data_IF_092744468663
#
_entry.id   IF_092744468663
#
_cell.length_a   1.000
_cell.length_b   1.000
_cell.length_c   1.000
_cell.angle_alpha   90.00
_cell.angle_beta   90.00
_cell.angle_gamma   90.00
#
_symmetry.space_group_name_H-M   'P 1'
#
loop_
_entity.id
_entity.type
_entity.pdbx_description
1 polymer ?
#
# COMPACT_ATOMS: atom_id res chain seq x y z
N UNK A 1 25.36 -4.54 -1.85
CA UNK A 1 24.43 -4.73 -3.01
C UNK A 1 22.82 -4.25 -2.20
N UNK A 2 22.10 -3.44 -2.15
CA UNK A 2 21.33 -3.29 -1.60
C UNK A 2 20.60 -4.55 -1.77
N UNK A 3 20.04 -5.12 -0.39
CA UNK A 3 18.90 -6.35 -0.87
C UNK A 3 17.72 -5.87 -1.00
N UNK A 4 16.96 -6.11 -1.86
CA UNK A 4 15.28 -5.94 -2.18
C UNK A 4 14.76 -6.12 -1.40
N UNK A 5 13.79 -4.99 -1.15
CA UNK A 5 12.63 -5.08 0.25
C UNK A 5 11.61 -5.99 -0.46
N UNK A 6 11.49 -6.24 -1.45
CA UNK A 6 10.39 -7.18 -2.54
C UNK A 6 10.86 -7.51 -3.37
N UNK A 7 11.41 -8.94 -3.67
CA UNK A 7 11.39 -9.46 -4.65
C UNK A 7 10.26 -10.56 -5.23
N UNK A 8 10.43 -10.23 -6.66
CA UNK A 8 8.97 -11.36 -7.81
C UNK A 8 9.56 -11.64 -8.42
N UNK A 9 9.57 -13.16 -8.86
CA UNK A 9 9.80 -13.93 -10.30
C UNK A 9 9.20 -14.91 -10.29
N UNK A 10 8.27 -14.44 -12.11
CA UNK A 10 7.58 -15.28 -12.68
C UNK A 10 6.58 -15.63 -11.81
N UNK A 11 5.86 -14.30 -10.92
CA UNK A 11 4.66 -14.64 -10.22
C UNK A 11 3.37 -15.39 -10.76
N UNK A 12 2.60 -15.81 -11.07
CA UNK A 12 1.50 -16.81 -11.18
C UNK A 12 0.04 -15.95 -10.67
N UNK A 13 -0.93 -15.58 -10.63
CA UNK A 13 -2.28 -15.90 -9.67
C UNK A 13 -3.25 -16.37 -10.97
N UNK A 14 -4.14 -17.50 -10.56
CA UNK A 14 -5.38 -17.39 -11.21
C UNK A 14 -6.56 -17.10 -10.28
N UNK A 15 -8.05 -17.03 -10.80
CA UNK A 15 -8.93 -17.12 -10.17
C UNK A 15 -10.25 -17.70 -10.98
N UNK A 16 -10.27 -18.89 -10.69
CA UNK A 16 -11.00 -20.48 -11.76
C UNK A 16 -10.32 -20.33 -13.12
N UNK A 17 -10.61 -19.91 -14.17
CA UNK A 17 -10.30 -19.70 -15.67
C UNK A 17 -9.27 -18.26 -15.82
N UNK A 18 -9.94 -16.97 -14.84
CA UNK A 18 -9.28 -15.83 -15.18
C UNK A 18 -7.89 -16.13 -14.73
N UNK A 19 -6.79 -15.68 -15.53
CA UNK A 19 -5.34 -15.53 -15.11
C UNK A 19 -4.69 -13.83 -14.78
N UNK A 20 -5.08 -14.06 -13.40
CA UNK A 20 -5.06 -12.32 -12.73
C UNK A 20 -3.71 -11.81 -13.27
N UNK A 21 -2.34 -12.42 -13.08
CA UNK A 21 -1.32 -12.19 -13.11
C UNK A 21 -0.64 -13.17 -13.75
N UNK A 22 0.16 -12.17 -14.37
CA UNK A 22 0.71 -13.18 -15.69
C UNK A 22 2.19 -13.02 -15.58
N UNK A 23 3.10 -14.24 -15.04
CA UNK A 23 4.77 -13.66 -15.24
C UNK A 23 5.24 -12.78 -14.39
N UNK A 24 4.79 -11.94 -13.91
CA UNK A 24 5.71 -10.87 -12.86
C UNK A 24 6.80 -11.01 -12.53
N UNK A 25 7.57 -10.42 -12.64
CA UNK A 25 9.15 -10.12 -12.72
C UNK A 25 9.13 -9.07 -11.80
N UNK A 26 9.52 -8.15 -10.60
CA UNK A 26 9.33 -7.01 -9.78
C UNK A 26 10.15 -7.16 -8.87
N UNK A 27 11.24 -5.80 -8.17
CA UNK A 27 12.48 -5.82 -7.21
C UNK A 27 12.17 -4.34 -7.33
N UNK A 28 11.30 -4.34 -5.47
CA UNK A 28 11.08 -3.18 -4.78
C UNK A 28 12.67 -3.03 -4.03
N UNK A 29 13.62 -1.95 -4.37
CA UNK A 29 14.34 -2.05 -3.26
C UNK A 29 13.97 -1.03 -1.77
N UNK A 30 15.08 -1.19 -1.33
CA UNK A 30 14.90 -0.78 0.15
C UNK A 30 14.73 0.68 -0.11
N UNK A 31 13.53 1.49 0.82
CA UNK A 31 13.86 2.88 1.02
C UNK A 31 13.17 3.63 -0.39
N UNK A 32 12.61 3.13 -1.04
CA UNK A 32 11.96 3.17 -2.68
C UNK A 32 10.86 3.32 -2.71
N UNK A 33 9.53 4.19 -3.20
CA UNK A 33 8.56 4.34 -3.55
C UNK A 33 8.58 3.83 -4.65
N UNK A 34 7.75 2.78 -4.92
CA UNK A 34 7.08 2.34 -6.13
C UNK A 34 5.37 2.87 -6.43
N UNK A 35 5.53 3.44 -7.56
CA UNK A 35 3.70 3.19 -8.23
C UNK A 35 3.80 2.51 -8.99
N UNK A 36 2.44 1.99 -8.37
CA UNK A 36 1.93 0.85 -9.51
C UNK A 36 0.46 1.58 -9.80
N UNK A 37 0.15 1.96 -11.25
CA UNK A 37 -0.75 2.20 -12.33
C UNK A 37 -0.91 0.92 -13.51
N UNK A 38 -2.70 1.55 -13.83
CA UNK A 38 -3.16 0.48 -14.82
C UNK A 38 -4.75 0.55 -15.09
N UNK A 39 -5.13 0.29 -15.93
CA UNK A 39 -6.37 0.50 -16.17
C UNK A 39 -7.32 -0.39 -15.20
N UNK A 40 -8.64 -0.44 -14.41
CA UNK A 40 -8.99 -1.39 -13.83
C UNK A 40 -9.13 -2.71 -13.94
N UNK A 41 -9.21 -3.96 -13.18
CA UNK A 41 -8.49 -5.16 -13.70
C UNK A 41 -7.75 -5.87 -14.10
N UNK A 42 -6.52 -4.67 -14.04
CA UNK A 42 -5.46 -5.28 -14.56
C UNK A 42 -4.45 -6.13 -13.37
N UNK A 43 -4.41 -6.17 -12.34
CA UNK A 43 -4.43 -7.01 -11.28
C UNK A 43 -3.69 -6.64 -10.33
N UNK A 44 -3.61 -5.15 -10.32
CA UNK A 44 -2.76 -3.95 -9.56
C UNK A 44 -2.76 -4.40 -7.76
N UNK A 45 -4.39 -4.47 -7.49
CA UNK A 45 -4.70 -5.15 -6.16
C UNK A 45 -4.16 -6.82 -5.81
N UNK A 46 -4.69 -7.20 -6.86
CA UNK A 46 -3.99 -8.24 -6.30
C UNK A 46 -2.85 -9.01 -6.09
N UNK A 47 -1.94 -8.01 -6.94
CA UNK A 47 -0.15 -8.20 -6.70
C UNK A 47 -0.26 -7.32 -5.60
N UNK A 48 -0.37 -6.35 -5.17
CA UNK A 48 -0.47 -5.65 -3.90
C UNK A 48 -0.76 -6.74 -2.72
N UNK A 49 -1.66 -7.22 -2.83
CA UNK A 49 -2.25 -8.17 -1.99
C UNK A 49 -1.77 -9.71 -1.77
N UNK A 50 -0.75 -10.04 -2.83
CA UNK A 50 0.18 -10.84 -2.69
C UNK A 50 1.28 -10.74 -1.80
N UNK A 51 1.68 -9.51 -2.00
CA UNK A 51 3.09 -9.05 -0.88
C UNK A 51 2.80 -9.00 0.26
N UNK A 52 1.87 -9.30 1.03
CA UNK A 52 1.44 -9.37 2.04
C UNK A 52 0.99 -10.42 2.44
N UNK A 53 0.57 -11.71 1.76
CA UNK A 53 -0.01 -12.73 1.72
C UNK A 53 -1.69 -12.95 1.96
N UNK A 54 -2.19 -11.45 1.82
CA UNK A 54 -3.76 -11.44 1.81
C UNK A 54 -4.17 -12.40 0.35
N UNK A 55 -3.36 -12.56 -0.45
CA UNK A 55 -3.70 -13.18 -1.44
C UNK A 55 -3.18 -14.17 -1.73
N UNK A 56 -3.07 -15.55 -2.04
CA UNK A 56 -2.09 -16.76 -2.28
C UNK A 56 -1.63 -16.54 -4.00
N UNK A 57 -0.36 -17.02 -4.48
CA UNK A 57 -0.14 -17.19 -5.80
C UNK A 57 -0.13 -18.75 -6.57
N UNK A 58 -0.02 -18.71 -7.51
CA UNK A 58 0.13 -20.51 -8.00
C UNK A 58 1.69 -20.76 -8.53
N UNK A 59 2.24 -19.87 -8.73
CA UNK A 59 3.54 -20.28 -8.53
C UNK A 59 4.48 -19.27 -9.34
N UNK A 60 6.16 -19.55 -9.00
CA UNK A 60 6.90 -18.51 -8.83
C UNK A 60 7.32 -18.28 -7.52
N UNK A 61 8.09 -17.20 -7.37
CA UNK A 61 8.62 -16.85 -5.89
C UNK A 61 8.48 -15.18 -5.50
N UNK A 62 7.70 -15.26 -4.65
CA UNK A 62 7.30 -14.19 -4.07
C UNK A 62 8.46 -13.87 -2.66
N UNK A 63 9.33 -12.97 -2.20
CA UNK A 63 9.88 -12.57 -1.00
C UNK A 63 9.69 -11.37 -0.89
N UNK A 64 9.67 -11.15 0.85
CA UNK A 64 9.22 -9.61 1.10
C UNK A 64 10.39 -9.31 2.57
N UNK A 65 11.30 -8.52 2.82
CA UNK A 65 12.00 -7.98 3.90
C UNK A 65 12.80 -9.60 3.81
N UNK A 66 13.23 -10.73 3.10
CA UNK A 66 13.86 -11.72 2.93
C UNK A 66 13.25 -12.75 3.45
N UNK A 67 12.27 -12.65 3.87
CA UNK A 67 10.68 -13.63 4.09
C UNK A 67 10.31 -14.55 2.89
N UNK A 68 10.65 -15.38 2.51
CA UNK A 68 9.33 -16.35 1.29
C UNK A 68 7.80 -16.41 1.83
N UNK A 69 7.11 -15.58 1.42
CA UNK A 69 5.68 -15.42 1.10
C UNK A 69 4.88 -16.61 0.32
N UNK A 70 4.72 -17.32 1.27
CA UNK A 70 4.01 -18.42 0.36
C UNK A 70 2.61 -19.20 1.28
N UNK A 71 2.78 -20.29 1.55
CA UNK A 71 1.29 -20.78 2.55
C UNK A 71 1.76 -20.94 3.60
N UNK A 72 2.84 -21.03 4.65
CA UNK A 72 3.43 -20.67 5.40
C UNK A 72 2.77 -19.78 6.43
N UNK A 73 1.89 -19.93 7.31
CA UNK A 73 1.06 -18.66 7.84
C UNK A 73 2.08 -18.28 9.29
N UNK A 74 3.07 -18.66 9.64
CA UNK A 74 3.91 -18.27 10.59
C UNK A 74 4.73 -17.37 9.84
N UNK A 75 5.41 -17.37 8.52
CA UNK A 75 6.04 -16.68 7.78
C UNK A 75 5.29 -15.41 7.16
N UNK A 76 3.73 -15.80 6.56
CA UNK A 76 3.15 -14.35 6.79
C UNK A 76 2.82 -13.16 7.99
N UNK A 77 2.21 -14.11 9.12
CA UNK A 77 2.22 -13.40 10.05
C UNK A 77 3.57 -12.28 10.42
N UNK A 78 5.09 -13.29 10.17
CA UNK A 78 6.15 -12.44 10.47
C UNK A 78 6.39 -11.06 9.42
N UNK A 79 5.87 -11.46 8.08
CA UNK A 79 5.79 -10.15 7.60
C UNK A 79 4.48 -9.26 7.76
N UNK A 80 3.53 -9.62 7.71
CA UNK A 80 2.61 -8.59 8.41
C UNK A 80 2.69 -8.05 9.90
N UNK A 81 3.63 -8.25 10.72
CA UNK A 81 4.27 -7.75 11.58
C UNK A 81 5.26 -6.49 11.47
N UNK A 82 6.01 -6.59 9.97
CA UNK A 82 6.87 -5.44 8.98
C UNK A 82 6.16 -4.62 7.94
N UNK A 83 5.14 -5.35 7.46
CA UNK A 83 4.33 -4.68 6.81
C UNK A 83 3.22 -3.92 7.01
N UNK A 84 2.80 -2.65 6.86
CA UNK A 84 1.45 -1.68 6.80
C UNK A 84 1.07 -1.88 5.90
N UNK A 85 -0.44 -2.09 5.97
CA UNK A 85 -1.52 -1.70 4.60
C UNK A 85 -2.35 -0.72 4.93
N UNK A 86 -2.98 -0.05 3.55
CA UNK A 86 -3.83 0.48 4.12
C UNK A 86 -4.81 0.40 2.52
N UNK A 87 -5.88 0.05 3.04
CA UNK A 87 -6.98 -0.55 1.99
C UNK A 87 -7.69 1.10 1.34
N UNK A 88 -8.41 0.86 0.02
CA UNK A 88 -9.37 1.64 -0.62
C UNK A 88 -10.74 1.75 0.61
N UNK A 89 -11.27 0.65 1.27
CA UNK A 89 -12.06 1.16 2.06
C UNK A 89 -11.43 1.40 3.81
N UNK A 90 -11.04 1.55 3.90
CA UNK A 90 -10.42 2.02 5.30
C UNK A 90 -10.21 0.73 6.13
N UNK A 91 -11.55 -0.27 5.98
CA UNK A 91 -10.93 -1.28 7.19
C UNK A 91 -10.88 -1.31 8.23
N UNK A 92 -11.51 -0.10 9.18
CA UNK A 92 -11.39 0.10 10.15
C UNK A 92 -12.96 -0.48 11.19
N UNK A 93 -12.56 -1.42 12.47
CA UNK A 93 -13.39 -1.80 13.47
C UNK A 93 -14.49 -1.25 13.45
N UNK A 94 -15.58 -1.89 13.10
CA UNK A 94 -16.89 -0.28 13.91
C UNK A 94 -17.42 -0.31 15.07
N UNK A 95 -16.81 -1.55 15.24
CA UNK A 95 -17.71 -1.37 16.93
C UNK A 95 -15.97 -1.00 17.74
N UNK A 96 -15.13 -0.56 17.28
CA UNK A 96 -14.07 -0.16 18.40
C UNK A 96 -14.30 1.48 18.34
N UNK A 97 -13.24 1.96 19.15
CA UNK A 97 -13.41 3.78 18.97
C UNK A 97 -12.04 3.58 18.15
N UNK A 98 -11.87 5.11 17.69
CA UNK A 98 -10.74 5.59 16.83
C UNK A 98 -9.30 4.79 17.40
N UNK A 99 -9.57 5.28 18.80
CA UNK A 99 -8.04 4.72 19.63
C UNK A 99 -7.89 3.06 19.41
N UNK A 100 -8.74 2.42 19.99
CA UNK A 100 -8.94 1.12 19.86
C UNK A 100 -8.54 0.40 19.01
N UNK A 101 -9.26 0.65 17.88
CA UNK A 101 -8.75 0.84 16.53
C UNK A 101 -7.08 0.28 15.96
N UNK A 102 -6.18 1.46 16.45
CA UNK A 102 -4.89 1.78 16.86
C UNK A 102 -4.24 0.89 17.46
N UNK A 103 -4.85 0.89 18.95
CA UNK A 103 -4.44 0.02 19.92
C UNK A 103 -4.20 -1.67 20.11
N UNK A 104 -5.62 -2.19 19.07
CA UNK A 104 -5.50 -3.90 19.57
C UNK A 104 -4.93 -4.24 18.63
N UNK A 105 -4.12 -3.89 17.31
CA UNK A 105 -3.50 -4.48 16.51
C UNK A 105 -2.02 -4.52 16.91
N UNK A 106 -1.35 -3.86 17.87
CA UNK A 106 -0.41 -3.66 18.54
C UNK A 106 -0.28 -4.39 19.50
N UNK A 107 -1.59 -4.88 20.24
CA UNK A 107 -1.30 -6.07 21.64
C UNK A 107 -1.66 -7.13 21.08
N UNK A 108 -2.24 -7.52 19.77
CA UNK A 108 -2.42 -8.77 19.06
C UNK A 108 -1.22 -9.39 18.24
N UNK A 109 -0.35 -8.50 17.17
CA UNK A 109 0.07 -8.77 16.80
C UNK A 109 1.89 -8.58 17.17
N UNK A 110 2.10 -7.49 18.11
CA UNK A 110 3.35 -7.28 18.77
C UNK A 110 3.57 -7.41 20.32
N UNK A 111 2.52 -8.40 20.68
CA UNK A 111 2.45 -8.35 22.10
C UNK A 111 2.72 -7.15 22.84
N UNK A 112 2.50 -5.94 22.49
CA UNK A 112 2.85 -4.58 23.43
C UNK A 112 1.95 -4.82 25.10
N UNK A 113 1.95 -4.16 25.84
CA UNK A 113 1.28 -3.76 26.90
C UNK A 113 0.68 -2.70 26.37
N UNK A 114 -0.72 -2.67 27.06
CA UNK A 114 -1.34 -1.70 27.08
C UNK A 114 -1.75 -0.16 26.98
N UNK A 115 -0.86 -0.06 27.93
CA UNK A 115 -0.42 1.18 27.92
C UNK A 115 0.63 1.63 26.89
N UNK A 116 1.99 0.93 26.30
CA UNK A 116 2.21 1.10 25.30
C UNK A 116 1.91 1.41 24.23
N UNK A 117 0.92 0.54 23.96
CA UNK A 117 0.17 0.47 22.79
C UNK A 117 -0.59 2.04 22.93
N UNK A 118 -1.21 2.30 23.62
CA UNK A 118 -1.91 3.48 23.87
C UNK A 118 -1.12 4.75 23.62
N UNK A 119 0.35 4.98 24.11
CA UNK A 119 0.96 6.10 23.91
C UNK A 119 1.29 6.22 22.26
N UNK A 120 1.99 4.56 22.04
CA UNK A 120 1.95 5.00 20.29
C UNK A 120 1.18 5.44 19.75
N UNK A 121 -0.14 4.74 20.05
CA UNK A 121 -1.79 4.87 19.37
C UNK A 121 -1.82 6.56 18.85
N UNK A 122 -1.63 7.42 19.96
CA UNK A 122 -2.06 8.84 20.48
C UNK A 122 -0.95 9.41 19.82
N UNK A 123 0.16 9.15 19.34
CA UNK A 123 1.42 9.94 19.13
C UNK A 123 1.09 9.85 17.49
N UNK A 124 0.42 8.50 17.16
CA UNK A 124 0.37 8.45 15.61
C UNK A 124 -0.95 8.90 14.75
N UNK A 125 -2.00 8.99 15.90
CA UNK A 125 -3.18 9.59 15.53
C UNK A 125 -3.28 11.40 15.82
N UNK A 126 -1.93 11.86 16.51
CA UNK A 126 -1.73 13.24 16.27
C UNK A 126 -1.27 13.47 15.55
N UNK A 127 0.14 12.90 14.77
CA UNK A 127 0.64 12.72 13.26
C UNK A 127 -0.65 12.86 12.32
N UNK A 128 -1.69 12.74 12.49
CA UNK A 128 -2.87 12.21 11.63
C UNK A 128 -3.61 13.16 11.45
N UNK A 129 -3.56 14.20 12.98
CA UNK A 129 -4.32 15.45 13.14
C UNK A 129 -5.82 14.68 13.38
N UNK A 130 -6.05 13.34 13.95
CA UNK A 130 -7.34 12.67 14.27
C UNK A 130 -7.34 12.49 15.80
N UNK A 131 -6.27 12.84 16.67
CA UNK A 131 -6.19 12.14 18.00
C UNK A 131 -7.54 12.80 18.86
N UNK A 132 -8.09 14.06 18.23
CA UNK A 132 -9.08 14.58 19.05
C UNK A 132 -10.62 13.81 18.91
N UNK A 133 -10.38 12.64 18.16
CA UNK A 133 -11.84 12.20 17.58
C UNK A 133 -11.62 10.25 18.25
N UNK A 134 -10.18 9.95 19.15
CA UNK A 134 -9.73 9.29 19.56
C UNK A 134 -11.09 8.12 20.26
N UNK A 135 -11.62 8.63 20.64
CA UNK A 135 -13.28 8.09 22.08
C UNK A 135 -14.19 7.86 20.67
N UNK A 136 -14.18 8.42 19.64
CA UNK A 136 -15.36 8.69 18.35
C UNK A 136 -15.15 6.72 17.72
N UNK A 137 -16.29 6.52 17.12
CA UNK A 137 -16.20 5.35 15.55
C UNK A 137 -16.54 5.77 14.73
N UNK A 138 -15.60 4.74 14.12
CA UNK A 138 -15.59 5.48 12.36
C UNK A 138 -16.56 6.05 11.70
N UNK A 139 -17.90 5.28 12.16
CA UNK A 139 -19.14 5.88 11.60
C UNK A 139 -19.44 7.48 11.85
N UNK A 140 -19.11 7.75 12.81
CA UNK A 140 -18.95 9.56 13.16
C UNK A 140 -18.14 10.16 12.73
N UNK A 141 -17.17 9.44 11.77
CA UNK A 141 -15.71 10.27 10.56
C UNK A 141 -15.90 10.41 9.27
N UNK A 142 -15.82 11.49 9.28
CA UNK A 142 -15.44 11.79 7.66
C UNK A 142 -14.76 10.80 6.89
N UNK A 143 -14.90 10.59 5.46
CA UNK A 143 -13.78 9.59 4.83
C UNK A 143 -12.77 9.80 5.27
N UNK A 144 -12.03 10.77 4.38
CA UNK A 144 -10.53 11.61 4.95
C UNK A 144 -10.35 11.04 6.28
N UNK A 145 -11.12 11.66 7.29
CA UNK A 145 -10.42 11.27 8.72
C UNK A 145 -10.42 9.82 8.86
N UNK A 146 -11.44 8.87 8.42
CA UNK A 146 -11.00 7.58 8.67
C UNK A 146 -10.11 7.19 7.99
N UNK A 147 -9.23 7.78 6.79
CA UNK A 147 -8.34 6.99 5.96
C UNK A 147 -6.98 7.20 6.59
N UNK A 148 -7.19 8.62 7.40
CA UNK A 148 -6.24 9.34 8.17
C UNK A 148 -5.79 8.16 9.54
N UNK A 149 -7.10 7.34 10.04
CA UNK A 149 -6.96 6.57 11.64
C UNK A 149 -6.55 5.52 10.93
N UNK A 150 -6.83 5.14 9.77
CA UNK A 150 -6.47 3.40 9.03
C UNK A 150 -4.77 4.20 8.92
N UNK A 151 -4.04 4.78 8.06
CA UNK A 151 -2.90 5.52 8.28
C UNK A 151 -2.27 4.77 9.79
N UNK A 152 -2.80 5.85 11.08
CA UNK A 152 -2.22 5.83 11.90
C UNK A 152 -2.17 4.07 12.55
N UNK A 153 -3.13 3.72 12.13
CA UNK A 153 -3.25 2.40 12.14
C UNK A 153 -2.23 1.43 12.08
N UNK A 154 -1.90 1.56 10.66
CA UNK A 154 -0.70 1.03 10.14
C UNK A 154 0.66 1.16 10.54
N UNK A 155 0.75 2.64 10.51
CA UNK A 155 2.12 3.17 10.88
C UNK A 155 2.57 2.64 12.96
N UNK A 156 1.32 2.26 13.37
CA UNK A 156 1.27 2.37 14.82
C UNK A 156 2.06 1.05 15.09
N UNK A 157 2.50 0.06 14.48
CA UNK A 157 2.96 -1.52 14.07
C UNK A 157 4.46 -1.27 13.72
N UNK A 158 4.90 0.34 13.44
CA UNK A 158 6.39 0.97 12.75
C UNK A 158 6.72 0.04 11.97
N UNK A 159 5.95 -0.69 11.12
CA UNK A 159 6.16 -0.96 9.38
C UNK A 159 7.60 -0.64 8.97
N UNK A 160 8.55 -1.67 8.61
CA UNK A 160 9.51 -1.08 7.68
C UNK A 160 8.76 -0.97 5.98
N UNK A 161 7.90 -1.71 4.90
CA UNK A 161 7.06 -1.40 4.14
C UNK A 161 6.03 -0.98 4.42
N UNK A 162 5.33 0.34 3.80
CA UNK A 162 3.96 0.47 3.58
C UNK A 162 3.75 0.31 2.26
N UNK A 163 1.98 -0.31 1.87
CA UNK A 163 1.80 -1.36 1.24
C UNK A 163 0.07 0.18 1.32
N UNK A 164 0.04 0.67 0.23
CA UNK A 164 -0.98 1.47 -0.11
C UNK A 164 -2.41 0.80 -1.67
N UNK A 165 -3.44 0.37 -1.10
CA UNK A 165 -4.49 -0.11 -2.50
C UNK A 165 -4.81 0.77 -2.08
N UNK A 166 -5.11 1.60 -3.84
CA UNK A 166 -6.19 2.99 -4.08
C UNK A 166 -6.13 4.11 -2.45
N UNK A 167 -5.27 4.44 -1.82
CA UNK A 167 -5.85 4.80 -0.52
C UNK A 167 -6.95 6.01 -0.62
N UNK A 168 -6.95 6.70 -1.65
CA UNK A 168 -7.79 7.97 -2.34
C UNK A 168 -9.03 7.86 -2.65
N UNK A 169 -9.25 6.63 -3.51
CA UNK A 169 -10.32 6.57 -4.55
C UNK A 169 -11.97 6.10 -3.77
N UNK A 170 -11.73 6.30 -2.41
CA UNK A 170 -13.38 6.28 -2.16
C UNK A 170 -13.41 7.96 -1.14
N UNK A 171 -12.68 8.63 -1.18
CA UNK A 171 -12.43 10.05 -1.01
C UNK A 171 -13.44 10.90 -1.97
N UNK A 172 -13.76 12.55 -1.34
CA UNK A 172 -14.15 13.34 -1.78
C UNK A 172 -12.90 14.30 -2.26
N UNK A 173 -12.64 15.13 -3.95
CA UNK A 173 -11.84 15.64 -3.85
C UNK A 173 -10.98 16.65 -3.02
N UNK A 174 -11.73 17.08 -1.90
CA UNK A 174 -11.29 18.22 -1.08
C UNK A 174 -10.23 17.36 -0.27
N UNK A 175 -10.54 16.01 0.27
CA UNK A 175 -10.07 15.14 0.90
C UNK A 175 -8.54 14.47 0.56
N UNK A 176 -8.84 14.26 -0.42
CA UNK A 176 -7.55 14.35 -1.38
C UNK A 176 -5.81 14.33 -0.63
N UNK A 177 -6.04 15.84 -0.90
CA UNK A 177 -4.68 16.79 -0.68
C UNK A 177 -4.23 15.96 0.24
N UNK A 178 -5.07 16.06 1.53
CA UNK A 178 -4.60 15.48 2.63
C UNK A 178 -4.07 14.37 2.85
N UNK A 179 -4.65 13.15 2.55
CA UNK A 179 -4.25 11.83 2.62
C UNK A 179 -2.72 12.05 1.67
N UNK A 180 -2.97 12.74 0.62
CA UNK A 180 -1.48 12.55 -0.10
C UNK A 180 -0.42 13.41 0.70
N UNK A 181 -0.71 14.22 0.94
CA UNK A 181 0.27 14.70 1.96
C UNK A 181 1.37 14.05 2.91
N UNK A 182 0.64 13.34 3.91
CA UNK A 182 0.97 12.53 4.46
C UNK A 182 1.81 11.37 3.74
N UNK A 183 1.40 10.96 2.94
CA UNK A 183 1.86 9.76 2.16
C UNK A 183 3.53 10.29 1.51
N UNK A 184 3.33 11.70 0.73
CA UNK A 184 4.54 12.58 0.74
C UNK A 184 5.72 12.44 2.05
N UNK A 185 5.36 12.80 2.91
CA UNK A 185 6.31 12.58 3.90
C UNK A 185 6.65 11.53 4.73
N UNK A 186 5.97 10.55 4.09
CA UNK A 186 6.23 8.97 4.49
C UNK A 186 7.56 8.68 3.89
N UNK A 187 6.65 8.89 2.19
CA UNK A 187 8.30 9.19 1.29
C UNK A 187 9.71 9.40 1.37
N UNK A 188 9.64 10.91 1.72
CA UNK A 188 10.96 11.77 2.53
C UNK A 188 11.18 11.14 3.28
N UNK A 189 10.67 10.44 4.34
CA UNK A 189 11.28 9.76 5.66
C UNK A 189 11.87 8.30 5.43
N UNK A 190 12.49 8.13 4.03
CA UNK A 190 13.40 6.91 3.67
C UNK A 190 11.86 5.90 3.86
N UNK A 191 10.71 5.89 4.02
CA UNK A 191 9.92 4.29 4.10
C UNK A 191 9.88 3.93 2.72
N UNK A 192 10.37 2.71 2.63
CA UNK A 192 9.89 1.82 1.28
C UNK A 192 8.54 1.93 1.25
N UNK A 193 8.07 2.15 0.59
CA UNK A 193 6.52 2.20 -0.50
C UNK A 193 6.22 1.94 -1.61
N UNK A 194 4.79 1.07 -1.47
CA UNK A 194 4.40 0.53 -2.54
C UNK A 194 3.27 1.04 -2.83
N UNK A 195 2.59 1.58 -3.74
CA UNK A 195 1.36 2.71 -4.05
C UNK A 195 0.48 2.28 -5.17
N UNK A 196 -0.65 1.22 -4.75
CA UNK A 196 -2.10 1.70 -6.14
C UNK A 196 -2.46 2.73 -6.49
N UNK A 197 -2.12 3.43 -7.20
CA UNK A 197 -3.00 4.71 -7.04
C UNK A 197 -3.24 5.38 -8.43
N UNK A 198 -4.31 6.26 -8.69
CA UNK A 198 -4.83 6.90 -10.00
C UNK A 198 -4.39 8.25 -9.97
N UNK A 199 -3.56 8.44 -8.92
CA UNK A 199 -3.36 10.18 -8.55
C UNK A 199 -1.95 10.14 -9.18
N UNK A 200 -1.48 10.44 -10.54
CA UNK A 200 -0.70 10.98 -11.07
C UNK A 200 0.37 11.92 -10.71
N UNK A 201 -0.16 13.02 -9.98
CA UNK A 201 0.56 14.26 -9.38
C UNK A 201 1.23 13.33 -8.25
N UNK A 202 0.65 12.48 -7.20
CA UNK A 202 1.69 12.06 -6.25
C UNK A 202 2.76 11.04 -6.98
N UNK A 203 2.86 10.39 -7.71
CA UNK A 203 3.44 9.41 -8.60
C UNK A 203 4.43 10.03 -9.19
N UNK A 204 4.48 11.61 -9.64
CA UNK A 204 5.57 12.51 -10.00
C UNK A 204 6.10 13.07 -8.90
N UNK A 205 5.64 13.27 -7.69
CA UNK A 205 5.97 14.07 -6.79
C UNK A 205 7.12 13.32 -5.97
N UNK A 206 6.68 11.70 -6.02
CA UNK A 206 7.37 10.97 -4.69
C UNK A 206 7.94 9.78 -5.51
N UNK A 207 7.59 9.27 -6.71
CA UNK A 207 8.08 8.12 -7.00
C UNK A 207 9.50 8.02 -7.33
N UNK A 208 10.04 7.17 -7.02
CA UNK A 208 11.56 6.48 -7.52
C UNK A 208 11.09 5.58 -9.13
N UNK A 209 10.30 5.23 -8.85
CA UNK A 209 9.77 3.88 -9.98
C UNK A 209 8.35 4.40 -10.15
N UNK A 210 8.28 3.77 -11.19
CA UNK A 210 6.51 3.91 -11.94
C UNK A 210 6.70 2.50 -12.90
N UNK A 211 5.55 1.11 -12.01
CA UNK A 211 4.91 0.67 -13.18
C UNK A 211 3.49 0.84 -13.88
N UNK A 212 3.33 0.58 -14.78
CA UNK A 212 1.70 0.36 -15.61
C UNK A 212 1.37 -1.06 -15.54
N UNK A 213 0.34 -1.30 -15.45
CA UNK A 213 0.07 -3.07 -15.48
C UNK A 213 -1.14 -2.86 -16.53
N UNK A 214 -1.21 -4.02 -17.32
CA UNK A 214 -1.97 -4.17 -18.25
C UNK A 214 -2.79 -5.68 -18.55
N UNK A 215 -3.92 -6.29 -18.37
CA UNK A 215 -4.36 -7.73 -18.52
C UNK A 215 -3.39 -8.79 -17.94
N UNK A 216 -2.81 -7.99 -16.64
CA UNK A 216 -2.05 -8.87 -15.47
C UNK A 216 -0.42 -9.45 -15.62
N UNK A 217 -0.16 -8.31 -16.80
CA UNK A 217 1.27 -8.23 -17.14
C UNK A 217 1.76 -6.77 -16.16
N UNK A 218 3.23 -6.61 -16.10
CA UNK A 218 3.83 -5.31 -16.73
C UNK A 218 4.36 -5.11 -17.30
N UNK A 219 2.98 -4.04 -18.19
CA UNK A 219 3.39 -3.19 -19.39
C UNK A 219 4.94 -2.74 -19.83
N UNK A 220 5.24 -2.18 -18.95
CA UNK A 220 5.89 -0.89 -19.00
C UNK A 220 6.59 -0.58 -17.53
N UNK A 221 7.48 -0.60 -17.02
CA UNK A 221 8.42 0.28 -16.00
C UNK A 221 9.77 1.23 -16.19
N UNK A 222 9.63 2.05 -15.39
CA UNK A 222 10.63 2.79 -15.56
C UNK A 222 10.24 4.59 -14.53
N UNK A 223 11.15 5.01 -14.65
CA UNK A 223 11.46 6.52 -13.55
C UNK A 223 10.47 7.36 -13.98
N UNK A 224 9.67 8.63 -13.34
CA UNK A 224 8.37 8.93 -13.12
C UNK A 224 8.88 9.65 -14.69
N UNK A 225 9.96 10.65 -14.60
CA UNK A 225 10.45 11.27 -16.46
C UNK A 225 10.00 10.90 -17.73
N UNK A 226 10.02 9.26 -17.47
CA UNK A 226 10.39 8.49 -18.48
C UNK A 226 8.53 7.83 -18.99
N UNK A 227 8.61 7.51 -17.71
CA UNK A 227 7.14 7.19 -17.91
C UNK A 227 5.89 8.52 -18.27
N UNK A 228 6.12 9.47 -17.83
CA UNK A 228 4.96 10.48 -18.28
C UNK A 228 5.04 11.29 -19.30
N UNK A 229 6.82 11.37 -19.80
CA UNK A 229 7.06 12.61 -20.61
C UNK A 229 7.46 11.75 -21.72
N UNK A 230 7.96 10.76 -21.71
CA UNK A 230 7.95 9.58 -23.20
C UNK A 230 8.36 7.65 -22.68
N UNK A 231 6.72 7.93 -22.82
CA UNK A 231 6.60 6.41 -22.45
C UNK A 231 7.23 5.49 -23.62
N UNK A 232 7.00 4.02 -23.66
CA UNK A 232 7.47 3.57 -24.58
C UNK A 232 6.95 2.40 -25.57
N UNK A 233 6.03 1.93 -24.34
CA UNK A 233 4.69 1.11 -24.88
C UNK A 233 3.25 2.02 -25.49
N UNK A 234 2.61 1.88 -25.91
CA UNK A 234 1.37 1.76 -26.84
C UNK A 234 0.48 1.91 -25.69
N UNK A 235 -0.34 0.84 -25.05
CA UNK A 235 -0.51 0.91 -24.12
C UNK A 235 -0.57 1.75 -22.79
N UNK A 236 0.86 2.37 -22.62
CA UNK A 236 1.30 3.72 -21.57
C UNK A 236 0.97 4.49 -21.86
N UNK A 237 1.17 4.81 -23.51
CA UNK A 237 0.82 6.32 -24.12
C UNK A 237 -0.54 6.28 -24.04
N UNK A 238 -1.57 5.35 -24.55
CA UNK A 238 -2.63 5.35 -24.43
C UNK A 238 -3.62 5.57 -22.81
N UNK A 239 -2.83 5.30 -22.22
CA UNK A 239 -3.15 5.05 -20.43
C UNK A 239 -3.16 6.77 -20.04
N UNK A 240 -1.14 7.41 -20.53
CA UNK A 240 -1.25 8.27 -19.84
C UNK A 240 -1.86 9.79 -20.83
N UNK A 241 -2.32 9.56 -21.91
CA UNK A 241 -2.93 10.53 -22.86
C UNK A 241 -4.45 10.45 -21.64
N UNK A 242 -5.26 9.68 -21.33
CA UNK A 242 -6.55 10.04 -20.86
C UNK A 242 -6.21 10.33 -19.21
N UNK A 243 -5.35 10.01 -18.57
CA UNK A 243 -4.96 10.25 -17.65
C UNK A 243 -4.43 12.02 -16.96
N UNK A 244 -3.55 11.82 -18.13
CA UNK A 244 -3.13 13.78 -18.04
C UNK A 244 -4.10 15.08 -19.11
N UNK A 245 -5.28 14.88 -19.89
CA UNK A 245 -6.33 15.24 -20.02
C UNK A 245 -7.33 15.82 -19.32
#
# INVERSE_FOLDING_TARGET
>A
MHDAAISIRGLEKYYGDFHALKNINLEVPDKQTLVICGPSGSGKSTLIRCMNGLESYHSGSLSVLGLPVGDDTKVIDQVRKRVGMVFQNFNLFPHLTILENCVLPQIRSLGRDRTAATVEAMEQLKKMQVDIHGQKYPDQLSGGQQQRVALARALALKPEIMLFDEPTSALDPEMISEVLEVMQDLARADMTIVCVTHEMGFAKAVADRVILMAQGEIVEKGRPEQMFNNPQHQVTKDFMAVVNG
#
